data_IF_489055974596
#
_entry.id   IF_489055974596
#
_cell.length_a   1.000
_cell.length_b   1.000
_cell.length_c   1.000
_cell.angle_alpha   90.00
_cell.angle_beta   90.00
_cell.angle_gamma   90.00
#
_symmetry.space_group_name_H-M   'P 1'
#
loop_
_entity.id
_entity.type
_entity.pdbx_description
1 polymer ?
#
# COMPACT_ATOMS: atom_id res chain seq x y z
N UNK A 1 15.17 6.54 -16.63
CA UNK A 1 14.53 5.07 -16.22
C UNK A 1 15.83 5.11 -14.94
N UNK A 2 15.04 5.06 -13.64
CA UNK A 2 16.30 4.60 -12.10
C UNK A 2 16.28 3.14 -12.59
N UNK A 3 17.81 2.86 -12.67
CA UNK A 3 17.96 1.42 -12.49
C UNK A 3 17.23 0.19 -12.80
N UNK A 4 17.39 -0.46 -13.75
CA UNK A 4 16.78 -1.73 -14.68
C UNK A 4 17.70 -2.65 -13.88
N UNK A 5 17.31 -3.36 -13.12
CA UNK A 5 17.66 -4.91 -11.99
C UNK A 5 18.25 -4.37 -11.05
N UNK A 6 19.33 -5.87 -10.70
CA UNK A 6 19.77 -5.75 -9.58
C UNK A 6 20.74 -4.44 -8.94
N UNK A 7 20.57 -3.48 -7.69
CA UNK A 7 21.35 -2.57 -7.15
C UNK A 7 22.51 -3.47 -6.62
N UNK A 8 22.83 -4.62 -5.75
CA UNK A 8 24.21 -5.68 -5.77
C UNK A 8 24.36 -6.22 -6.76
N UNK A 9 25.68 -6.76 -6.89
CA UNK A 9 25.76 -8.30 -7.47
C UNK A 9 24.50 -9.81 -6.92
N UNK A 10 24.62 -9.95 -8.12
CA UNK A 10 23.66 -11.09 -7.77
C UNK A 10 24.02 -12.25 -7.16
N UNK A 11 25.47 -12.32 -7.28
CA UNK A 11 25.92 -13.53 -6.58
C UNK A 11 26.40 -13.37 -4.85
N UNK A 12 25.86 -12.14 -4.45
CA UNK A 12 25.88 -12.30 -2.94
C UNK A 12 24.48 -11.95 -2.31
N UNK A 13 23.37 -12.15 -2.98
CA UNK A 13 21.82 -12.43 -2.94
C UNK A 13 21.22 -13.48 -2.72
N UNK A 14 20.82 -14.11 -2.01
CA UNK A 14 19.94 -14.69 -1.22
C UNK A 14 19.14 -15.17 -2.38
N UNK A 15 18.81 -16.75 -2.85
CA UNK A 15 17.62 -16.98 -3.79
C UNK A 15 16.49 -16.55 -3.52
N UNK A 16 15.90 -16.37 -2.07
CA UNK A 16 14.51 -15.57 -1.70
C UNK A 16 14.60 -14.43 -1.99
N UNK A 17 16.06 -13.71 -1.86
CA UNK A 17 16.02 -11.95 -1.91
C UNK A 17 15.77 -11.84 -3.70
N UNK A 18 16.37 -12.76 -4.54
CA UNK A 18 16.21 -12.63 -5.92
C UNK A 18 14.71 -12.95 -5.87
N UNK A 19 13.99 -14.59 -5.78
CA UNK A 19 12.66 -14.07 -6.26
C UNK A 19 11.63 -12.84 -5.06
N UNK A 20 12.07 -12.68 -4.46
CA UNK A 20 11.12 -11.00 -3.69
C UNK A 20 11.57 -10.31 -4.83
N UNK A 21 12.59 -9.98 -5.45
CA UNK A 21 12.95 -8.63 -5.91
C UNK A 21 12.36 -9.04 -7.78
N UNK A 22 11.91 -10.19 -7.99
CA UNK A 22 11.71 -10.59 -9.06
C UNK A 22 9.38 -10.03 -9.49
N UNK A 23 9.36 -10.52 -7.74
CA UNK A 23 7.87 -10.01 -7.93
C UNK A 23 7.75 -9.06 -7.58
N UNK A 24 8.93 -8.07 -6.86
CA UNK A 24 8.49 -6.42 -6.83
C UNK A 24 8.45 -6.03 -8.03
N UNK A 25 9.77 -6.07 -8.88
CA UNK A 25 9.49 -5.63 -10.06
C UNK A 25 8.48 -6.00 -10.98
N UNK A 26 7.73 -7.08 -11.02
CA UNK A 26 6.63 -7.20 -11.51
C UNK A 26 5.41 -6.81 -11.21
N UNK A 27 5.03 -6.70 -10.10
CA UNK A 27 4.49 -5.32 -9.07
C UNK A 27 4.48 -4.67 -9.40
N UNK A 28 5.79 -3.65 -9.64
CA UNK A 28 6.27 -2.28 -9.94
C UNK A 28 5.21 -1.95 -11.70
N UNK A 29 6.03 -3.26 -12.79
CA UNK A 29 5.01 -3.11 -14.36
C UNK A 29 4.53 -2.86 -14.15
N UNK A 30 3.10 -3.84 -13.35
CA UNK A 30 1.79 -3.69 -13.10
C UNK A 30 1.57 -2.97 -13.46
N UNK A 31 1.86 -2.20 -12.19
CA UNK A 31 1.01 -0.51 -11.70
C UNK A 31 1.82 0.79 -12.98
N UNK A 32 2.59 -0.17 -13.35
CA UNK A 32 2.97 1.40 -14.31
C UNK A 32 2.11 1.33 -15.63
N UNK A 33 1.48 -0.06 -15.98
CA UNK A 33 0.96 -0.51 -16.84
C UNK A 33 -0.32 0.12 -16.78
N UNK A 34 -0.83 0.19 -15.38
CA UNK A 34 -2.26 0.47 -14.57
C UNK A 34 -2.71 1.94 -15.18
N UNK A 35 -1.17 2.49 -14.59
CA UNK A 35 -1.01 4.39 -15.02
C UNK A 35 -0.72 4.46 -16.12
N UNK A 36 -0.32 3.98 -17.14
CA UNK A 36 0.09 4.16 -18.57
C UNK A 36 -1.36 3.71 -19.29
N UNK A 37 -2.06 2.71 -19.35
CA UNK A 37 -3.12 2.86 -19.40
C UNK A 37 -4.12 3.72 -19.20
N UNK A 38 -4.24 4.26 -18.06
CA UNK A 38 -5.21 5.44 -17.23
C UNK A 38 -5.19 7.01 -18.18
N UNK A 39 -3.84 7.05 -18.50
CA UNK A 39 -3.84 8.14 -19.11
C UNK A 39 -3.99 8.16 -20.49
N UNK A 40 -4.02 7.05 -21.33
CA UNK A 40 -4.40 6.76 -22.77
C UNK A 40 -5.54 6.62 -23.10
N UNK A 41 -6.39 5.78 -22.36
CA UNK A 41 -7.72 5.71 -21.86
C UNK A 41 -8.39 7.55 -21.76
N UNK A 42 -7.86 7.82 -20.92
CA UNK A 42 -8.45 9.48 -21.07
C UNK A 42 -7.83 10.22 -22.39
N UNK A 43 -6.84 10.09 -23.19
CA UNK A 43 -5.97 10.87 -24.07
C UNK A 43 -7.00 9.89 -25.21
N UNK A 44 -7.39 9.13 -25.37
CA UNK A 44 -7.69 8.60 -27.01
C UNK A 44 -9.06 9.26 -27.51
N UNK A 45 -9.28 9.80 -28.61
CA UNK A 45 -10.14 10.20 -29.28
C UNK A 45 -11.25 8.85 -29.74
N UNK A 46 -10.65 7.86 -29.90
CA UNK A 46 -11.06 6.28 -30.32
C UNK A 46 -11.65 5.65 -29.54
N UNK A 47 -13.17 5.70 -29.28
CA UNK A 47 -13.87 4.98 -28.76
C UNK A 47 -13.54 3.41 -28.37
N UNK A 48 -13.31 2.83 -29.48
CA UNK A 48 -13.08 0.91 -29.37
C UNK A 48 -11.52 0.57 -28.93
N UNK A 49 -10.35 1.60 -29.29
CA UNK A 49 -9.11 1.64 -28.28
C UNK A 49 -9.38 1.88 -27.13
N UNK A 50 -10.23 3.09 -26.40
CA UNK A 50 -10.82 3.13 -25.21
C UNK A 50 -11.13 1.92 -24.58
N UNK A 51 -12.06 1.88 -24.87
CA UNK A 51 -12.49 0.10 -24.47
C UNK A 51 -11.49 -0.95 -24.55
N UNK A 52 -11.06 -1.30 -25.44
CA UNK A 52 -9.44 -2.41 -25.29
C UNK A 52 -8.69 -2.15 -24.13
N UNK A 53 -8.35 -0.38 -24.33
CA UNK A 53 -7.06 -0.09 -23.29
C UNK A 53 -7.81 -0.36 -21.68
N UNK A 54 -8.59 -0.35 -21.39
CA UNK A 54 -9.59 -0.01 -20.71
C UNK A 54 -9.71 -1.62 -19.57
N UNK A 55 -9.86 -2.07 -20.62
CA UNK A 55 -10.23 -3.86 -20.84
C UNK A 55 -8.45 -4.26 -20.02
N UNK A 56 -7.65 -3.92 -20.79
CA UNK A 56 -6.30 -4.59 -20.08
C UNK A 56 -5.78 -3.88 -18.79
N UNK A 57 -6.10 -2.80 -18.66
CA UNK A 57 -5.44 -1.73 -17.40
C UNK A 57 -6.25 -2.73 -16.01
N UNK A 58 -7.74 -2.92 -16.51
CA UNK A 58 -8.23 -3.60 -15.40
C UNK A 58 -7.84 -5.09 -14.87
N UNK A 59 -7.46 -5.69 -16.20
CA UNK A 59 -6.26 -6.73 -16.09
C UNK A 59 -5.40 -6.95 -15.21
N UNK A 60 -4.21 -6.16 -15.63
CA UNK A 60 -3.51 -5.66 -14.97
C UNK A 60 -3.36 -5.38 -13.50
N UNK A 61 -4.61 -5.03 -12.89
CA UNK A 61 -4.68 -5.03 -11.20
C UNK A 61 -5.15 -5.91 -10.78
N UNK A 62 -5.27 -6.82 -11.73
CA UNK A 62 -5.68 -8.24 -10.92
C UNK A 62 -4.13 -9.38 -10.96
N UNK A 63 -3.24 -9.08 -12.46
CA UNK A 63 -1.98 -9.22 -11.93
C UNK A 63 -1.28 -8.53 -10.77
N UNK A 64 -1.45 -7.76 -10.50
CA UNK A 64 -0.71 -6.59 -9.29
C UNK A 64 -1.18 -7.00 -7.97
N UNK A 65 -2.49 -7.38 -7.96
CA UNK A 65 -3.41 -8.12 -6.86
C UNK A 65 -2.64 -9.62 -6.42
N UNK A 66 -2.33 -10.32 -7.08
CA UNK A 66 -1.86 -12.05 -7.27
C UNK A 66 -0.29 -12.16 -6.97
N UNK A 67 0.02 -11.09 -7.34
CA UNK A 67 1.82 -10.60 -7.13
C UNK A 67 2.03 -10.21 -5.69
N UNK A 68 1.06 -9.55 -5.55
CA UNK A 68 1.24 -8.72 -3.68
C UNK A 68 0.91 -9.87 -3.23
N UNK A 69 -0.14 -10.63 -2.94
CA UNK A 69 -0.54 -11.42 -2.26
C UNK A 69 0.43 -12.54 -2.27
N UNK A 70 1.32 -12.69 -3.29
CA UNK A 70 2.45 -13.98 -3.21
C UNK A 70 3.29 -13.33 -2.09
N UNK A 71 3.55 -12.03 -2.33
CA UNK A 71 4.75 -11.18 -1.09
C UNK A 71 4.21 -10.96 0.12
N UNK A 72 2.63 -10.90 0.56
CA UNK A 72 2.43 -10.76 1.63
C UNK A 72 2.40 -12.11 2.14
N UNK A 73 2.29 -13.16 1.63
CA UNK A 73 2.71 -14.93 2.20
C UNK A 73 3.82 -14.81 2.67
N UNK A 74 5.26 -14.54 2.46
CA UNK A 74 6.33 -14.30 1.80
C UNK A 74 7.47 -13.35 3.26
N UNK A 75 6.80 -12.36 3.30
CA UNK A 75 7.19 -11.23 3.90
C UNK A 75 6.21 -10.80 5.48
N UNK A 76 6.72 -11.13 6.74
CA UNK A 76 5.79 -10.84 7.90
C UNK A 76 5.59 -9.47 8.44
N UNK A 77 6.73 -8.68 7.76
CA UNK A 77 5.98 -7.61 7.91
C UNK A 77 5.11 -6.47 7.23
N UNK A 78 5.45 -6.79 5.82
CA UNK A 78 4.50 -6.85 4.63
C UNK A 78 2.75 -6.95 5.41
N UNK A 79 2.84 -8.46 5.14
CA UNK A 79 1.73 -8.34 5.56
C UNK A 79 1.01 -7.98 7.23
N UNK A 80 1.98 -7.67 8.28
CA UNK A 80 1.44 -6.92 9.23
C UNK A 80 0.96 -5.72 9.17
N UNK A 81 1.81 -4.84 8.02
CA UNK A 81 1.31 -3.89 7.23
C UNK A 81 0.06 -3.44 6.56
N UNK A 82 -0.02 -4.75 5.71
CA UNK A 82 -0.86 -4.41 4.25
C UNK A 82 -2.59 -4.66 5.73
N UNK A 83 -2.14 -5.65 6.46
CA UNK A 83 -3.51 -6.03 7.55
C UNK A 83 -3.78 -4.37 8.26
N UNK A 84 -2.95 -4.26 8.87
CA UNK A 84 -3.53 -2.53 9.81
C UNK A 84 -4.08 -1.64 8.49
N UNK A 85 -3.72 -1.08 7.19
CA UNK A 85 -4.03 -0.27 6.41
C UNK A 85 -5.32 -0.87 5.53
N UNK A 86 -5.31 -2.08 4.73
CA UNK A 86 -6.01 -2.17 3.48
C UNK A 86 -7.60 -2.95 3.94
N UNK A 87 -8.72 -2.51 3.92
CA UNK A 87 -10.31 -2.75 4.12
C UNK A 87 -10.80 -1.85 5.30
N UNK A 88 -9.74 -1.10 5.57
CA UNK A 88 -10.31 0.43 6.61
C UNK A 88 -10.94 1.35 5.60
N UNK A 89 -11.63 2.23 6.74
CA UNK A 89 -12.39 3.54 6.73
C UNK A 89 -11.97 4.92 7.73
N UNK A 90 -11.61 5.65 7.02
CA UNK A 90 -11.22 6.78 7.80
C UNK A 90 -9.95 7.26 7.07
N UNK A 91 -8.90 8.02 7.93
CA UNK A 91 -8.10 8.50 7.33
C UNK A 91 -7.09 7.57 7.27
N UNK A 92 -6.06 7.81 6.22
CA UNK A 92 -5.10 6.46 6.65
C UNK A 92 -4.45 6.52 7.60
N UNK A 93 -3.70 7.97 7.63
CA UNK A 93 -2.54 8.26 8.10
C UNK A 93 -2.91 8.20 9.98
N UNK A 94 -4.01 7.98 10.23
CA UNK A 94 -4.46 7.57 11.53
C UNK A 94 -4.41 6.47 12.23
N UNK A 95 -4.32 5.81 10.78
CA UNK A 95 -4.69 4.04 11.40
C UNK A 95 -3.57 3.22 12.03
N UNK A 96 -2.44 3.76 11.99
CA UNK A 96 -1.54 3.78 12.76
C UNK A 96 -1.36 3.93 14.18
N UNK A 97 -1.97 5.14 14.73
CA UNK A 97 -2.01 4.84 16.27
C UNK A 97 -3.13 4.04 16.88
N UNK A 98 -4.13 3.83 16.19
CA UNK A 98 -5.21 3.20 16.58
C UNK A 98 -4.53 1.38 16.68
N UNK A 99 -3.83 0.81 15.49
CA UNK A 99 -3.06 -0.37 15.36
C UNK A 99 -1.86 -0.57 16.65
N UNK A 100 -1.20 0.52 16.99
CA UNK A 100 0.06 0.59 17.59
C UNK A 100 -0.31 1.14 18.89
N UNK A 101 -2.16 1.24 19.33
CA UNK A 101 -2.35 1.68 21.03
C UNK A 101 -3.26 0.39 21.64
N UNK A 102 -3.17 -0.69 21.17
CA UNK A 102 -3.86 -2.16 21.57
C UNK A 102 -3.47 -2.71 22.81
N UNK A 103 -2.57 -2.07 23.47
CA UNK A 103 -1.41 -2.99 24.67
C UNK A 103 -1.68 -2.15 25.79
N UNK A 104 -3.16 -2.40 26.29
CA UNK A 104 -3.57 -2.44 27.86
C UNK A 104 -5.21 -2.20 27.86
N UNK A 105 -5.53 -2.73 28.46
CA UNK A 105 -6.95 -2.53 29.48
C UNK A 105 -8.32 -3.92 29.45
N UNK A 106 -8.37 -4.60 29.96
CA UNK A 106 -8.96 -5.45 29.98
C UNK A 106 -10.39 -4.56 31.03
N UNK A 107 -11.61 -4.80 30.88
CA UNK A 107 -12.57 -4.72 31.75
C UNK A 107 -13.26 -3.65 31.79
N UNK A 108 -14.91 -3.32 31.65
CA UNK A 108 -15.53 -2.38 31.51
C UNK A 108 -16.93 -2.20 30.61
N UNK A 109 -17.43 -2.97 30.68
CA UNK A 109 -19.35 -2.73 30.08
C UNK A 109 -19.73 -1.21 30.34
N UNK A 110 -20.40 -0.82 29.38
CA UNK A 110 -21.63 0.57 30.13
C UNK A 110 -22.04 0.91 28.75
N UNK A 111 -23.26 1.29 28.34
CA UNK A 111 -23.81 1.69 26.96
C UNK A 111 -24.15 3.22 27.11
N UNK A 112 -24.77 3.56 25.92
CA UNK A 112 -25.47 5.12 26.11
C UNK A 112 -25.33 5.78 25.18
N UNK A 113 -26.26 6.13 23.93
CA UNK A 113 -26.72 6.62 22.93
C UNK A 113 -26.58 8.23 22.99
N UNK A 114 -26.02 8.71 21.95
CA UNK A 114 -26.62 10.45 21.47
C UNK A 114 -25.34 11.21 20.98
N UNK A 115 -25.80 11.83 19.75
CA UNK A 115 -25.00 12.45 18.65
C UNK A 115 -25.36 13.65 19.21
N UNK A 116 -23.63 14.72 18.36
CA UNK A 116 -23.78 16.30 18.57
C UNK A 116 -22.77 16.01 16.92
N UNK A 117 -23.02 17.08 16.13
CA UNK A 117 -22.31 17.35 14.97
C UNK A 117 -21.33 18.52 15.62
N UNK A 118 -20.24 18.60 15.35
CA UNK A 118 -19.75 20.25 15.00
C UNK A 118 -18.26 20.10 14.74
N UNK A 119 -17.95 20.81 13.44
CA UNK A 119 -17.23 21.53 12.68
C UNK A 119 -15.68 21.24 12.74
N UNK A 120 -15.68 21.20 11.03
CA UNK A 120 -13.74 20.90 10.66
C UNK A 120 -13.51 22.64 10.53
N UNK A 121 -12.13 22.46 11.34
CA UNK A 121 -11.23 23.88 10.42
C UNK A 121 -9.66 23.36 10.84
N UNK A 122 -8.54 23.93 10.27
CA UNK A 122 -7.85 23.17 9.33
C UNK A 122 -6.18 22.63 9.56
N UNK A 123 -6.04 21.99 9.30
CA UNK A 123 -3.99 21.95 8.74
C UNK A 123 -3.54 21.98 10.13
N UNK A 124 -3.09 21.25 10.74
CA UNK A 124 -1.37 20.87 11.27
C UNK A 124 -0.77 20.09 10.66
N UNK A 125 0.47 20.33 9.22
CA UNK A 125 1.07 19.66 8.91
C UNK A 125 2.31 18.89 9.11
N UNK A 126 2.04 18.11 10.21
CA UNK A 126 3.27 17.25 11.00
C UNK A 126 3.13 16.10 10.02
N UNK A 127 3.91 15.74 9.34
CA UNK A 127 4.09 14.31 8.75
C UNK A 127 4.96 13.75 9.70
N UNK A 128 4.22 13.14 11.04
CA UNK A 128 4.86 12.43 12.08
C UNK A 128 5.59 11.28 12.13
N UNK A 129 6.57 11.58 11.63
CA UNK A 129 7.88 10.78 10.93
C UNK A 129 8.23 10.56 12.61
N UNK A 130 7.49 9.73 13.46
CA UNK A 130 7.62 9.29 14.92
C UNK A 130 9.00 8.91 15.04
N UNK A 131 9.63 9.24 16.03
CA UNK A 131 11.27 8.99 16.29
C UNK A 131 12.03 7.93 15.54
N UNK A 132 12.56 8.32 14.78
CA UNK A 132 13.63 8.04 14.91
C UNK A 132 14.76 8.68 16.47
N UNK A 133 14.86 7.83 17.82
CA UNK A 133 15.61 7.82 18.70
C UNK A 133 15.24 7.26 19.98
N UNK A 134 15.17 5.94 20.27
CA UNK A 134 15.62 5.40 21.24
C UNK A 134 16.46 4.19 21.67
N UNK A 135 17.42 3.71 21.62
CA UNK A 135 18.80 4.17 22.46
C UNK A 135 19.74 3.32 22.40
N UNK A 136 20.98 3.31 21.85
CA UNK A 136 21.43 2.93 21.88
C UNK A 136 22.55 2.87 23.23
N UNK A 137 22.86 1.72 24.08
CA UNK A 137 23.89 1.84 25.32
C UNK A 137 24.00 0.57 25.20
#
# INVERSE_FOLDING_TARGET
>A
MANEGYHEPVEVLSEETKDRHRAIISLMEELEAVDWYDQRVDATSDPELAELLAHNRDEEKEHAAMTLEWLRRRDPRLDEELRTYLFTEGPITHLEEAAMGGGEGGGGEGGGDEGTEAKVSPADGSLGIGSLRAKAK
#
